data_IF_387627587588
#
_entry.id   IF_387627587588
#
_cell.length_a   1.000
_cell.length_b   1.000
_cell.length_c   1.000
_cell.angle_alpha   90.00
_cell.angle_beta   90.00
_cell.angle_gamma   90.00
#
_symmetry.space_group_name_H-M   'P 1'
#
loop_
_entity.id
_entity.type
_entity.pdbx_description
1 polymer ?
#
# COMPACT_ATOMS: atom_id res chain seq x y z
N UNK A 1 5.88 -12.33 -13.49
CA UNK A 1 7.23 -12.67 -12.78
C UNK A 1 8.47 -12.02 -12.71
N UNK A 2 9.23 -11.77 -14.20
CA UNK A 2 9.75 -11.43 -15.00
C UNK A 2 10.92 -9.88 -14.21
N UNK A 3 9.60 -9.65 -13.85
CA UNK A 3 10.42 -8.02 -13.30
C UNK A 3 10.48 -7.88 -11.89
N UNK A 4 9.84 -8.44 -10.75
CA UNK A 4 10.20 -8.65 -9.44
C UNK A 4 11.08 -9.21 -9.47
N UNK A 5 11.44 -9.92 -9.98
CA UNK A 5 13.47 -10.63 -9.99
C UNK A 5 14.15 -9.97 -10.25
N UNK A 6 13.94 -9.72 -10.82
CA UNK A 6 15.35 -8.35 -11.05
C UNK A 6 15.46 -6.94 -10.09
N UNK A 7 14.28 -6.76 -9.53
CA UNK A 7 14.13 -5.52 -8.91
C UNK A 7 14.82 -6.30 -7.24
N UNK A 8 14.41 -7.33 -7.44
CA UNK A 8 15.14 -8.18 -5.80
C UNK A 8 16.31 -8.71 -6.52
N UNK A 9 17.38 -8.42 -7.40
CA UNK A 9 18.42 -9.73 -7.93
C UNK A 9 19.39 -9.24 -6.67
N UNK A 10 19.43 -8.20 -6.11
CA UNK A 10 20.61 -8.45 -5.34
C UNK A 10 20.71 -9.00 -4.01
N UNK A 11 19.10 -9.24 -3.68
CA UNK A 11 18.50 -9.85 -2.36
C UNK A 11 18.77 -12.00 -3.20
N UNK A 12 18.11 -12.21 -4.58
CA UNK A 12 18.57 -13.77 -4.89
C UNK A 12 19.73 -13.66 -5.13
N UNK A 13 20.92 -12.84 -5.32
CA UNK A 13 22.25 -13.30 -5.10
C UNK A 13 22.77 -12.90 -4.48
N UNK A 14 22.42 -13.36 -3.20
CA UNK A 14 22.88 -13.18 -1.98
C UNK A 14 24.04 -11.68 -1.83
N UNK A 15 23.24 -10.78 -2.46
CA UNK A 15 24.37 -9.21 -2.48
C UNK A 15 23.51 -8.13 -1.26
N UNK A 16 23.23 -8.90 -0.29
CA UNK A 16 22.14 -7.52 0.68
C UNK A 16 22.76 -6.70 0.71
N UNK A 17 23.51 -6.38 0.85
CA UNK A 17 24.46 -4.84 1.30
C UNK A 17 24.27 -3.66 0.16
N UNK A 18 24.14 -4.55 -1.19
CA UNK A 18 23.88 -3.76 -2.37
C UNK A 18 22.16 -3.32 -2.57
N UNK A 19 21.79 -4.20 -2.03
CA UNK A 19 20.10 -4.00 -2.18
C UNK A 19 19.40 -2.58 -1.49
N UNK A 20 18.88 -1.64 -2.07
CA UNK A 20 18.70 -0.76 -1.83
C UNK A 20 16.87 -0.53 -1.86
N UNK A 21 15.82 -0.42 -0.90
CA UNK A 21 14.42 -0.68 -0.84
C UNK A 21 14.28 0.52 -2.12
N UNK A 22 14.73 2.11 -1.70
CA UNK A 22 14.35 3.15 -2.32
C UNK A 22 14.82 3.19 -3.89
N UNK A 23 15.52 1.99 -4.64
CA UNK A 23 16.14 2.12 -6.25
C UNK A 23 14.50 1.77 -6.77
N UNK A 24 14.18 2.80 -7.35
CA UNK A 24 12.67 2.76 -8.68
C UNK A 24 12.97 1.83 -9.23
N UNK A 25 13.95 1.81 -9.80
CA UNK A 25 13.78 0.68 -11.01
C UNK A 25 13.18 -0.26 -11.30
N UNK A 26 12.45 -0.70 -12.16
CA UNK A 26 11.60 -1.58 -12.59
C UNK A 26 10.68 -1.56 -11.78
N UNK A 27 10.02 -1.46 -10.55
CA UNK A 27 9.00 -1.06 -10.10
C UNK A 27 7.58 -0.40 -10.67
N UNK A 28 7.58 0.54 -11.55
CA UNK A 28 6.95 0.93 -11.88
C UNK A 28 6.28 0.18 -13.14
N UNK A 29 7.33 -1.55 -13.34
CA UNK A 29 6.89 -2.23 -14.46
C UNK A 29 6.66 -3.96 -13.83
N UNK A 30 6.38 -3.78 -12.33
CA UNK A 30 6.15 -4.84 -12.04
C UNK A 30 4.31 -5.20 -12.56
N UNK A 31 4.06 -6.82 -12.74
CA UNK A 31 3.40 -7.42 -12.93
C UNK A 31 2.25 -8.25 -12.36
N UNK A 32 1.27 -7.71 -11.29
CA UNK A 32 0.74 -8.47 -10.25
C UNK A 32 -0.59 -9.80 -11.06
N UNK A 33 -0.51 -10.55 -10.30
CA UNK A 33 -1.98 -11.55 -10.50
C UNK A 33 -3.10 -10.88 -10.39
N UNK A 34 -4.08 -11.06 -11.42
CA UNK A 34 -5.28 -9.97 -11.30
C UNK A 34 -6.15 -10.57 -10.35
N UNK A 35 -6.85 -9.76 -9.13
CA UNK A 35 -7.34 -10.36 -8.25
C UNK A 35 -7.83 -9.69 -7.92
N UNK A 36 -9.40 -8.70 -6.77
CA UNK A 36 -9.18 -7.61 -6.02
C UNK A 36 -8.55 -6.86 -5.37
N UNK A 37 -7.71 -7.19 -4.93
CA UNK A 37 -6.36 -6.82 -3.81
C UNK A 37 -5.52 -6.53 -4.83
N UNK A 38 -5.52 -6.06 -6.19
CA UNK A 38 -4.49 -5.40 -6.78
C UNK A 38 -4.76 -4.33 -6.78
N UNK A 39 -3.71 -3.49 -6.89
CA UNK A 39 -3.54 -2.03 -6.70
C UNK A 39 -2.82 -1.20 -8.12
N UNK A 40 -3.76 -1.53 -9.44
CA UNK A 40 -2.80 -1.00 -10.63
C UNK A 40 -1.87 -0.04 -10.64
N UNK A 41 -1.76 0.89 -9.66
CA UNK A 41 -0.81 1.86 -9.65
C UNK A 41 0.82 1.31 -8.83
N UNK A 42 1.27 2.32 -9.13
CA UNK A 42 2.98 2.12 -8.69
C UNK A 42 3.54 3.18 -7.29
N UNK A 43 2.84 2.92 -6.45
CA UNK A 43 2.80 3.85 -4.83
C UNK A 43 4.36 3.58 -4.63
N UNK A 44 4.93 5.01 -4.29
CA UNK A 44 6.65 4.97 -3.49
C UNK A 44 6.16 4.86 -1.76
N UNK A 45 4.85 5.77 -1.66
CA UNK A 45 4.33 5.51 -0.01
C UNK A 45 3.12 5.20 0.59
N UNK A 46 2.86 4.56 0.96
CA UNK A 46 0.98 4.14 1.35
C UNK A 46 1.00 5.21 2.37
N UNK A 47 -0.16 5.79 2.66
CA UNK A 47 -0.38 6.88 3.73
C UNK A 47 -1.77 7.11 3.71
N UNK A 48 -1.79 7.67 4.98
CA UNK A 48 -3.36 8.53 5.51
C UNK A 48 -2.96 9.81 5.86
N UNK A 49 -4.23 10.58 6.20
CA UNK A 49 -4.53 11.88 7.27
C UNK A 49 -5.37 11.59 8.36
N UNK A 50 -4.30 11.43 9.51
CA UNK A 50 -5.79 11.75 10.44
C UNK A 50 -6.68 12.93 10.45
N UNK A 51 -8.39 11.84 10.46
CA UNK A 51 -9.43 13.11 10.88
C UNK A 51 -9.57 12.91 12.53
N UNK A 52 -9.38 12.03 13.44
CA UNK A 52 -9.43 12.34 14.76
C UNK A 52 -8.02 11.79 15.17
N UNK A 53 -7.82 12.30 16.17
CA UNK A 53 -6.50 12.15 17.22
C UNK A 53 -6.65 10.50 17.08
N UNK A 54 -5.83 9.82 17.57
CA UNK A 54 -5.10 8.20 17.79
C UNK A 54 -3.86 8.15 17.65
N UNK A 55 -3.96 6.93 18.20
CA UNK A 55 -2.38 6.27 18.99
C UNK A 55 -2.61 5.06 19.19
N UNK A 56 -1.43 4.31 20.38
CA UNK A 56 -1.63 3.11 20.86
C UNK A 56 -2.60 2.54 21.48
N UNK A 57 -3.06 1.93 21.41
CA UNK A 57 -4.78 1.08 22.14
C UNK A 57 -5.88 1.53 21.37
N UNK A 58 -5.98 2.45 19.84
CA UNK A 58 -7.02 3.00 19.79
C UNK A 58 -7.45 2.28 18.50
N UNK A 59 -7.19 0.69 18.26
CA UNK A 59 -7.38 0.13 16.56
C UNK A 59 -6.34 1.02 15.68
N UNK A 60 -5.29 1.53 15.98
CA UNK A 60 -5.00 2.39 15.13
C UNK A 60 -3.49 1.57 14.21
N UNK A 61 -2.83 2.28 13.30
CA UNK A 61 -1.56 1.53 12.25
C UNK A 61 -0.20 1.16 13.32
N UNK A 62 0.13 -0.17 12.81
CA UNK A 62 1.50 -0.71 13.31
C UNK A 62 2.13 -1.11 12.05
N UNK A 63 3.49 -0.59 12.36
CA UNK A 63 4.39 -0.86 11.46
C UNK A 63 5.72 -1.99 11.87
N UNK A 64 6.69 -2.53 11.03
CA UNK A 64 7.56 -3.15 11.53
C UNK A 64 8.65 -2.27 10.26
N UNK A 65 9.39 -0.99 11.38
CA UNK A 65 9.76 0.18 10.91
C UNK A 65 11.20 -0.51 9.88
N UNK A 66 11.69 -1.24 9.14
CA UNK A 66 12.57 -1.67 8.56
C UNK A 66 12.58 -1.87 7.05
N UNK A 67 12.61 -0.85 6.33
CA UNK A 67 12.48 -0.70 4.83
C UNK A 67 12.91 -2.12 4.28
N UNK A 68 14.76 -2.81 4.88
CA UNK A 68 14.78 -3.82 3.99
C UNK A 68 14.52 -5.26 4.66
N UNK A 69 13.37 -4.94 5.79
CA UNK A 69 13.16 -6.60 5.84
C UNK A 69 12.29 -7.20 5.37
N UNK A 70 11.63 -7.11 3.90
CA UNK A 70 11.81 -7.30 2.92
C UNK A 70 12.53 -8.39 2.40
N UNK A 71 13.66 -8.40 2.84
CA UNK A 71 14.72 -9.39 1.80
C UNK A 71 14.79 -10.49 3.36
N UNK A 72 14.57 -10.28 4.60
CA UNK A 72 14.21 -11.47 5.33
C UNK A 72 13.14 -12.28 4.76
N UNK A 73 12.11 -11.63 4.69
CA UNK A 73 10.86 -12.28 4.26
C UNK A 73 10.74 -12.63 3.08
N UNK A 74 11.50 -12.88 1.95
CA UNK A 74 11.94 -13.29 0.69
C UNK A 74 12.97 -14.81 0.71
N UNK A 75 13.59 -14.42 1.86
CA UNK A 75 14.85 -15.43 2.07
C UNK A 75 14.36 -16.79 3.01
N UNK A 76 13.15 -15.85 3.66
CA UNK A 76 12.66 -16.70 4.67
C UNK A 76 11.93 -18.42 4.08
N UNK A 77 11.27 -18.31 2.78
CA UNK A 77 10.77 -18.96 2.10
C UNK A 77 11.87 -19.69 1.38
N UNK A 78 12.99 -19.71 1.46
CA UNK A 78 14.16 -20.67 0.53
C UNK A 78 14.84 -21.67 1.32
N UNK A 79 14.04 -21.56 2.82
CA UNK A 79 14.78 -22.03 4.33
C UNK A 79 14.42 -23.61 3.83
N UNK A 80 15.31 -24.66 4.55
CA UNK A 80 14.98 -26.35 4.01
C UNK A 80 13.67 -26.77 4.99
N UNK A 81 13.37 -25.60 6.30
CA UNK A 81 12.17 -26.07 7.00
C UNK A 81 11.01 -25.65 6.49
N UNK A 82 10.98 -25.05 5.36
CA UNK A 82 9.67 -24.39 4.59
C UNK A 82 9.15 -25.96 3.29
N UNK A 83 8.10 -26.37 3.36
CA UNK A 83 7.86 -27.18 2.62
C UNK A 83 7.89 -26.34 0.76
N UNK A 84 8.90 -27.48 0.23
CA UNK A 84 8.94 -27.21 -0.97
C UNK A 84 8.14 -26.22 -2.30
N UNK A 85 6.32 -27.03 -2.01
CA UNK A 85 5.16 -25.87 -2.60
C UNK A 85 4.88 -25.21 -2.15
N UNK A 86 5.72 -24.66 -0.88
CA UNK A 86 5.15 -23.29 0.09
C UNK A 86 6.07 -22.17 0.17
N UNK A 87 5.28 -20.82 0.05
CA UNK A 87 5.70 -19.62 0.81
C UNK A 87 5.43 -18.91 1.38
N UNK A 88 5.45 -19.71 2.72
CA UNK A 88 5.33 -19.22 4.09
C UNK A 88 4.48 -18.81 4.73
N UNK A 89 2.79 -19.59 3.45
CA UNK A 89 1.74 -19.20 3.73
C UNK A 89 0.93 -18.82 2.74
N UNK A 90 2.18 -17.77 1.95
CA UNK A 90 1.70 -17.03 0.68
C UNK A 90 0.63 -17.56 0.22
N UNK A 91 -0.53 -16.74 -0.56
CA UNK A 91 -1.38 -17.27 -1.36
C UNK A 91 -1.82 -16.23 -2.36
N UNK A 92 -2.46 -16.80 -4.08
CA UNK A 92 -2.57 -15.66 -4.88
C UNK A 92 -3.70 -14.96 -4.77
N UNK A 93 -3.88 -13.87 -5.14
CA UNK A 93 -4.80 -12.59 -5.06
C UNK A 93 -5.09 -11.82 -3.54
N UNK A 94 -3.80 -12.15 -2.85
CA UNK A 94 -4.01 -11.97 -1.07
C UNK A 94 -2.72 -11.33 -0.71
N UNK A 95 -2.81 -10.32 0.15
CA UNK A 95 -1.49 -9.66 0.69
C UNK A 95 -0.83 -10.70 1.27
N UNK A 96 0.50 -10.32 0.79
CA UNK A 96 1.80 -11.07 1.58
C UNK A 96 1.64 -11.59 3.24
N UNK A 97 1.26 -12.14 3.41
CA UNK A 97 1.40 -12.61 5.03
C UNK A 97 2.69 -12.35 6.03
N UNK A 98 2.46 -12.07 7.01
CA UNK A 98 3.46 -11.98 8.14
C UNK A 98 3.40 -12.72 9.42
N UNK A 99 3.30 -13.98 9.33
CA UNK A 99 2.98 -14.64 10.86
C UNK A 99 3.46 -15.30 11.61
N UNK A 100 3.50 -15.86 12.36
CA UNK A 100 4.59 -16.33 14.02
C UNK A 100 4.77 -17.35 13.69
N UNK A 101 4.58 -18.72 12.24
CA UNK A 101 5.01 -19.44 12.08
C UNK A 101 6.74 -19.74 11.38
N UNK A 102 6.50 -18.40 10.78
CA UNK A 102 7.46 -18.26 9.94
C UNK A 102 8.49 -17.12 10.02
N UNK A 103 7.81 -16.55 10.76
CA UNK A 103 8.08 -14.81 10.44
C UNK A 103 8.22 -14.36 12.29
N UNK A 104 7.99 -14.88 13.23
CA UNK A 104 8.32 -14.92 15.02
C UNK A 104 9.17 -13.88 15.62
N UNK A 105 10.63 -13.93 14.59
CA UNK A 105 11.49 -12.90 14.95
C UNK A 105 11.38 -11.71 14.75
N UNK A 106 10.76 -11.54 13.21
CA UNK A 106 10.43 -10.60 12.29
C UNK A 106 9.47 -9.66 13.03
N UNK A 107 7.98 -10.02 14.08
CA UNK A 107 6.58 -9.74 14.14
C UNK A 107 7.25 -8.87 15.33
N UNK A 108 8.40 -9.61 16.28
CA UNK A 108 8.61 -8.80 17.62
C UNK A 108 9.44 -7.10 16.94
N UNK A 109 9.33 -6.48 15.81
CA UNK A 109 9.69 -5.62 15.43
C UNK A 109 8.54 -4.63 15.18
N UNK A 110 7.24 -5.38 15.08
CA UNK A 110 5.88 -4.47 14.99
C UNK A 110 5.29 -3.81 16.20
N UNK A 111 5.25 -2.62 15.98
CA UNK A 111 5.07 -1.38 17.00
C UNK A 111 4.06 -0.65 16.37
N UNK A 112 3.15 -0.07 16.97
CA UNK A 112 1.93 1.22 17.10
C UNK A 112 2.77 2.41 16.79
N UNK A 113 2.37 3.41 15.77
CA UNK A 113 2.80 4.41 15.28
C UNK A 113 2.45 5.45 16.17
N UNK A 114 3.34 6.35 16.65
CA UNK A 114 3.03 7.59 17.69
C UNK A 114 1.80 8.27 17.56
N UNK A 115 1.14 8.65 18.45
CA UNK A 115 -0.30 9.54 18.92
C UNK A 115 -0.20 10.45 17.57
N UNK A 116 -1.19 10.61 16.56
CA UNK A 116 -1.79 11.60 15.67
C UNK A 116 -2.53 12.59 15.73
N UNK A 117 -2.95 13.66 15.71
CA UNK A 117 -3.81 14.56 15.96
C UNK A 117 -4.77 14.84 14.53
N UNK A 118 -5.51 15.27 14.34
CA UNK A 118 -6.54 15.85 12.97
C UNK A 118 -5.88 16.58 12.49
N UNK A 119 -4.73 16.16 11.21
CA UNK A 119 -4.40 17.38 10.15
C UNK A 119 -2.87 16.49 10.17
N UNK A 120 -2.49 15.59 11.05
CA UNK A 120 -1.03 14.77 11.16
C UNK A 120 -1.41 13.32 9.56
N UNK A 121 -0.53 13.48 8.98
CA UNK A 121 -0.44 12.74 8.50
C UNK A 121 1.15 11.25 8.65
N UNK A 122 0.97 10.37 8.01
CA UNK A 122 1.77 9.29 8.03
C UNK A 122 2.31 8.41 7.00
N UNK A 123 3.26 7.89 6.76
CA UNK A 123 3.87 7.07 4.87
C UNK A 123 4.49 6.43 5.45
N UNK A 124 4.43 5.15 5.04
CA UNK A 124 5.30 3.93 4.59
C UNK A 124 5.70 3.63 3.74
N UNK A 125 7.07 3.07 3.12
CA UNK A 125 7.40 2.41 1.57
C UNK A 125 6.50 1.28 2.00
N UNK A 126 6.58 1.00 0.54
CA UNK A 126 5.34 -0.06 -0.35
C UNK A 126 5.55 -1.60 0.39
N UNK A 127 6.80 -1.97 0.54
CA UNK A 127 7.65 -3.10 1.25
C UNK A 127 7.33 -2.86 2.57
N UNK A 128 7.38 -1.98 3.46
CA UNK A 128 7.13 -2.09 4.67
C UNK A 128 6.06 -2.88 5.37
N UNK A 129 6.07 -3.70 5.97
CA UNK A 129 4.83 -4.64 6.74
C UNK A 129 4.28 -3.72 8.32
N UNK A 130 2.75 -3.49 7.66
CA UNK A 130 2.18 -2.99 8.63
C UNK A 130 0.81 -3.75 8.71
N UNK A 131 -0.04 -3.42 9.94
CA UNK A 131 -0.79 -4.01 10.40
C UNK A 131 -2.05 -2.77 11.55
N UNK A 132 -2.96 -3.21 11.26
CA UNK A 132 -3.94 -2.72 12.10
C UNK A 132 -4.15 -3.01 13.62
N UNK A 133 -4.44 -2.03 14.84
CA UNK A 133 -4.44 -3.15 16.14
C UNK A 133 -5.44 -4.03 16.22
N UNK A 134 -5.83 -5.49 16.42
CA UNK A 134 -6.96 -6.09 16.82
C UNK A 134 -7.83 -5.46 17.65
N UNK A 135 -7.27 -4.50 18.35
CA UNK A 135 -8.49 -4.45 19.32
C UNK A 135 -8.47 -2.71 19.52
N UNK A 136 -9.87 -1.62 19.26
CA UNK A 136 -9.62 -0.34 19.44
C UNK A 136 -10.33 -0.38 21.28
N UNK A 137 -9.71 0.10 21.70
CA UNK A 137 -9.61 0.41 23.32
C UNK A 137 -9.91 1.74 24.14
N UNK A 138 -9.53 2.77 22.98
CA UNK A 138 -9.81 3.91 23.09
C UNK A 138 -11.77 4.37 23.38
N UNK A 139 -11.32 5.51 23.64
CA UNK A 139 -12.89 6.54 23.85
C UNK A 139 -13.90 7.12 22.36
N UNK A 140 -12.38 7.29 21.52
CA UNK A 140 -12.96 7.96 20.28
C UNK A 140 -13.05 7.20 19.09
N UNK A 141 -13.29 8.03 18.22
CA UNK A 141 -13.03 7.44 16.63
C UNK A 141 -12.36 7.56 16.21
N UNK A 142 -11.06 6.68 15.32
CA UNK A 142 -10.52 6.41 14.64
C UNK A 142 -10.29 6.58 13.57
N UNK A 143 -10.55 7.64 13.07
CA UNK A 143 -11.04 8.25 11.53
C UNK A 143 -9.97 8.57 10.66
N UNK A 144 -9.38 8.14 9.46
CA UNK A 144 -8.20 8.34 8.40
C UNK A 144 -9.16 8.89 7.30
N UNK A 145 -8.05 9.33 6.27
CA UNK A 145 -8.61 9.36 4.76
C UNK A 145 -7.25 9.02 4.48
N UNK A 146 -7.43 7.55 3.01
CA UNK A 146 -6.49 7.48 2.50
C UNK A 146 -5.37 8.02 1.62
N UNK A 147 -4.19 8.12 2.05
CA UNK A 147 -3.84 9.50 0.79
C UNK A 147 -2.19 8.68 0.21
N UNK A 148 -1.96 8.26 -1.11
CA UNK A 148 -0.95 7.47 -1.37
C UNK A 148 -0.12 8.50 -2.14
N UNK A 149 1.31 8.09 -2.21
CA UNK A 149 2.28 8.99 -2.97
C UNK A 149 2.42 8.24 -4.18
N UNK A 150 1.65 8.48 -5.84
CA UNK A 150 1.74 8.07 -6.82
C UNK A 150 2.47 9.10 -7.64
N UNK A 151 3.75 8.89 -8.07
CA UNK A 151 4.67 9.70 -9.12
C UNK A 151 4.22 9.67 -10.25
N UNK A 152 4.69 10.09 -11.21
CA UNK A 152 4.06 10.43 -12.42
C UNK A 152 5.38 9.48 -13.34
N UNK A 153 4.06 8.61 -13.84
CA UNK A 153 5.12 7.22 -14.65
C UNK A 153 3.96 6.53 -15.74
N UNK A 154 4.26 6.30 -16.71
CA UNK A 154 3.77 5.54 -17.82
C UNK A 154 2.41 4.65 -17.06
N UNK A 155 2.49 4.07 -16.07
CA UNK A 155 1.84 3.01 -15.65
C UNK A 155 0.65 3.64 -15.04
N UNK A 156 0.98 5.00 -13.97
CA UNK A 156 0.31 5.51 -13.45
C UNK A 156 -0.76 6.44 -14.35
N UNK A 157 -0.36 6.76 -15.31
CA UNK A 157 -0.94 7.64 -16.20
C UNK A 157 -1.61 6.73 -16.59
N UNK A 158 -1.64 5.90 -16.84
CA UNK A 158 -2.49 4.78 -17.77
C UNK A 158 -4.20 4.39 -16.48
N UNK A 159 -3.67 4.70 -15.44
CA UNK A 159 -4.85 4.18 -14.35
C UNK A 159 -5.18 5.38 -13.99
N UNK A 160 -4.77 6.74 -13.70
CA UNK A 160 -5.04 8.01 -13.78
C UNK A 160 -6.62 8.52 -14.79
N UNK A 161 -6.06 8.14 -16.06
CA UNK A 161 -7.19 8.08 -17.13
C UNK A 161 -8.34 7.43 -16.93
N UNK A 162 -8.57 5.80 -16.61
CA UNK A 162 -9.11 5.10 -16.35
C UNK A 162 -10.28 5.53 -15.05
N UNK A 163 -9.38 6.45 -13.92
CA UNK A 163 -9.80 7.01 -12.39
C UNK A 163 -10.79 8.18 -12.96
N UNK A 164 -10.15 8.62 -14.07
CA UNK A 164 -10.63 10.71 -13.86
C UNK A 164 -11.91 10.21 -14.45
N UNK A 165 -12.14 9.17 -15.91
CA UNK A 165 -13.76 8.89 -15.91
C UNK A 165 -14.64 8.34 -14.68
N UNK A 166 -14.39 7.80 -14.25
CA UNK A 166 -15.19 7.19 -12.93
C UNK A 166 -15.45 8.09 -12.12
N UNK A 167 -13.91 8.90 -11.35
CA UNK A 167 -15.16 10.24 -10.92
C UNK A 167 -15.96 11.00 -11.74
N UNK A 168 -15.50 11.40 -12.60
CA UNK A 168 -16.81 12.13 -13.83
C UNK A 168 -18.19 11.61 -13.75
N UNK A 169 -17.96 10.09 -13.76
CA UNK A 169 -19.36 9.41 -13.42
C UNK A 169 -19.72 9.19 -12.10
N UNK A 170 -19.28 10.19 -11.48
CA UNK A 170 -18.95 9.65 -9.88
C UNK A 170 -19.36 7.63 -9.68
N UNK A 171 -18.56 7.13 -10.14
CA UNK A 171 -18.64 5.68 -9.70
C UNK A 171 -17.57 5.03 -9.23
N UNK A 172 -17.42 4.30 -8.67
CA UNK A 172 -16.56 3.61 -7.58
C UNK A 172 -14.87 3.24 -8.57
N UNK A 173 -13.81 4.09 -7.81
CA UNK A 173 -12.92 3.86 -8.87
C UNK A 173 -12.56 2.34 -9.46
N UNK A 174 -11.52 2.24 -10.47
CA UNK A 174 -11.47 0.46 -11.33
C UNK A 174 -10.69 -0.31 -10.62
N UNK A 175 -10.18 -0.39 -8.85
CA UNK A 175 -9.76 -0.95 -8.61
C UNK A 175 -10.35 -1.34 -7.47
N UNK A 176 -11.95 -1.00 -7.05
CA UNK A 176 -12.56 -1.41 -6.02
C UNK A 176 -13.64 -1.92 -6.62
N UNK A 177 -14.97 -2.32 -5.39
CA UNK A 177 -15.98 -3.32 -6.33
C UNK A 177 -16.68 -2.22 -6.79
N UNK A 178 -17.66 -2.12 -8.20
CA UNK A 178 -18.25 -1.69 -8.46
C UNK A 178 -19.76 -1.19 -7.37
N UNK A 179 -19.70 -0.71 -6.34
CA UNK A 179 -20.61 -0.48 -6.09
C UNK A 179 -21.03 0.88 -5.87
N UNK A 180 -20.86 1.89 -6.70
CA UNK A 180 -20.91 2.77 -7.05
C UNK A 180 -22.40 3.73 -6.37
N UNK A 181 -22.02 3.88 -4.96
CA UNK A 181 -23.08 4.76 -4.07
C UNK A 181 -22.99 5.81 -4.56
N UNK A 182 -22.04 6.56 -4.59
CA UNK A 182 -21.94 7.95 -4.44
C UNK A 182 -23.00 8.67 -5.81
N UNK A 183 -23.07 7.93 -7.04
CA UNK A 183 -23.38 8.49 -8.12
C UNK A 183 -24.60 9.31 -8.00
N UNK A 184 -25.85 9.48 -7.46
CA UNK A 184 -26.71 9.79 -7.15
C UNK A 184 -26.59 11.06 -5.46
N UNK A 185 -25.66 11.06 -5.24
CA UNK A 185 -25.50 11.56 -3.55
C UNK A 185 -25.24 13.38 -4.13
N UNK A 186 -25.91 13.94 -3.01
CA UNK A 186 -26.11 15.60 -2.96
C UNK A 186 -24.84 15.86 -2.01
N UNK A 187 -24.18 17.20 -2.75
CA UNK A 187 -22.67 17.08 -2.21
C UNK A 187 -21.59 16.66 -2.19
N UNK A 188 -21.59 15.68 -3.61
CA UNK A 188 -20.65 15.25 -4.25
C UNK A 188 -19.33 15.89 -5.24
N UNK A 189 -18.17 16.07 -4.56
CA UNK A 189 -17.46 16.75 -5.30
C UNK A 189 -17.32 16.71 -6.74
N UNK A 190 -17.34 17.68 -7.72
CA UNK A 190 -17.30 17.36 -9.52
C UNK A 190 -16.15 18.55 -9.70
N UNK A 191 -16.02 18.60 -11.00
CA UNK A 191 -14.80 18.77 -11.78
C UNK A 191 -14.62 20.60 -11.26
N UNK A 192 -15.65 21.00 -11.23
CA UNK A 192 -15.63 22.56 -10.99
C UNK A 192 -15.35 22.77 -9.53
N UNK A 193 -15.11 22.07 -8.83
CA UNK A 193 -14.97 21.85 -7.18
C UNK A 193 -13.23 22.16 -7.24
N UNK A 194 -12.82 21.38 -8.32
CA UNK A 194 -11.39 21.11 -8.09
C UNK A 194 -9.85 22.46 -8.88
N UNK A 195 -9.30 21.85 -7.96
CA UNK A 195 -8.35 23.43 -8.06
C UNK A 195 -7.63 22.90 -9.44
N UNK A 196 -6.71 24.09 -10.48
CA UNK A 196 -5.66 23.12 -10.92
C UNK A 196 -5.07 22.55 -11.59
N UNK A 197 -4.50 22.51 -10.13
CA UNK A 197 -3.28 21.39 -9.43
C UNK A 197 -4.17 20.08 -9.41
N UNK A 198 -5.28 19.93 -8.90
CA UNK A 198 -5.86 18.35 -8.56
C UNK A 198 -6.47 17.99 -10.10
N UNK A 199 -7.15 18.84 -11.35
CA UNK A 199 -7.34 18.88 -13.00
C UNK A 199 -5.97 18.19 -13.34
N UNK A 200 -5.13 18.70 -12.99
CA UNK A 200 -3.75 18.06 -13.46
C UNK A 200 -3.59 16.73 -12.85
N UNK A 201 -3.15 16.74 -11.90
CA UNK A 201 -3.04 15.52 -10.84
C UNK A 201 -4.10 14.18 -11.16
N UNK A 202 -5.21 14.43 -11.51
CA UNK A 202 -6.46 13.56 -12.23
C UNK A 202 -6.42 13.30 -13.91
N UNK A 203 -5.75 13.91 -14.28
CA UNK A 203 -5.09 13.95 -15.62
C UNK A 203 -6.82 14.41 -16.32
N UNK A 204 -7.46 15.62 -15.84
CA UNK A 204 -8.59 16.22 -16.18
C UNK A 204 -7.97 17.42 -17.53
N UNK A 205 -6.79 17.83 -17.09
CA UNK A 205 -6.21 18.73 -17.78
C UNK A 205 -4.64 18.65 -17.75
N UNK A 206 -4.18 18.99 -19.23
CA UNK A 206 -2.61 19.46 -19.42
C UNK A 206 -1.83 20.04 -18.38
#
# INVERSE_FOLDING_TARGET
MKHIKKFFNDIFSDSFENYNPFNARYRNEIVEFEAPAVAHVFRTFQGWTALTTQGPNDGTLQLIPIAKGIAYILTRALLNDVPENELCGSKPGRALSINKDYHSLFLRGLISIPILNPGDTIWWHPDVVHAVEDKHLGRNFSNVVYVGASPYCKKNLDYAKKQAKKFLEGKSPPDFAPEDYEVNYEGRIKLNDLTNLAKKQMVLED
#
